data_IF_221253596906
#
_entry.id   IF_221253596906
#
_cell.length_a   1.000
_cell.length_b   1.000
_cell.length_c   1.000
_cell.angle_alpha   90.00
_cell.angle_beta   90.00
_cell.angle_gamma   90.00
#
_symmetry.space_group_name_H-M   'P 1'
#
loop_
_entity.id
_entity.type
_entity.pdbx_description
1 polymer ?
#
# COMPACT_ATOMS: atom_id res chain seq x y z
N UNK A 1 22.53 -15.16 -116.29
CA UNK A 1 23.31 -14.49 -114.88
C UNK A 1 21.94 -13.28 -114.46
N UNK A 2 21.23 -13.66 -113.36
CA UNK A 2 20.41 -13.02 -112.34
C UNK A 2 21.14 -12.77 -110.97
N UNK A 3 21.28 -11.44 -111.18
CA UNK A 3 21.59 -10.61 -109.52
C UNK A 3 20.38 -10.65 -108.70
N UNK A 4 19.91 -11.77 -107.26
CA UNK A 4 19.56 -11.24 -106.86
C UNK A 4 19.66 -10.17 -105.62
N UNK A 5 18.57 -9.04 -105.63
CA UNK A 5 18.86 -8.06 -104.35
C UNK A 5 18.89 -8.01 -103.37
N UNK A 6 19.68 -7.13 -102.55
CA UNK A 6 20.22 -7.42 -101.32
C UNK A 6 18.94 -6.56 -100.34
N UNK A 7 18.44 -7.11 -99.39
CA UNK A 7 17.40 -6.79 -98.58
C UNK A 7 18.32 -5.68 -97.20
N UNK A 8 17.85 -4.71 -96.98
CA UNK A 8 17.80 -3.66 -96.10
C UNK A 8 16.55 -3.49 -94.93
N UNK A 9 16.51 -4.50 -93.88
CA UNK A 9 15.83 -3.83 -92.70
C UNK A 9 16.27 -3.95 -91.52
N UNK A 10 16.42 -3.43 -90.97
CA UNK A 10 17.76 -3.23 -89.90
C UNK A 10 16.77 -2.21 -88.57
N UNK A 11 16.98 -0.87 -89.18
CA UNK A 11 16.51 0.26 -88.25
C UNK A 11 15.35 0.45 -87.37
N UNK A 12 14.32 -0.63 -87.49
CA UNK A 12 13.55 -0.61 -86.41
C UNK A 12 13.59 -1.54 -85.17
N UNK A 13 14.84 -2.60 -85.49
CA UNK A 13 15.42 -3.33 -84.55
C UNK A 13 15.85 -2.76 -83.73
N UNK A 14 16.68 -1.83 -83.85
CA UNK A 14 17.79 -0.83 -83.13
C UNK A 14 17.26 -0.06 -82.18
N UNK A 15 15.99 0.53 -83.09
CA UNK A 15 15.10 1.82 -81.71
C UNK A 15 14.44 0.70 -80.96
N UNK A 16 13.93 -0.26 -80.88
CA UNK A 16 13.29 -1.34 -80.23
C UNK A 16 14.76 -1.80 -78.76
N UNK A 17 15.81 -1.95 -79.02
CA UNK A 17 16.64 -2.18 -78.37
C UNK A 17 17.22 -1.34 -78.05
N UNK A 18 17.42 0.30 -78.03
CA UNK A 18 17.62 1.16 -77.83
C UNK A 18 17.00 1.73 -76.61
N UNK A 19 15.16 1.82 -76.86
CA UNK A 19 14.00 1.71 -76.12
C UNK A 19 14.06 0.57 -74.64
N UNK A 20 14.35 -0.75 -74.95
CA UNK A 20 14.20 -1.70 -74.06
C UNK A 20 15.97 -1.72 -73.35
N UNK A 21 16.89 -1.22 -73.66
CA UNK A 21 17.92 -0.63 -72.73
C UNK A 21 17.77 0.65 -72.14
N UNK A 22 17.37 1.96 -72.41
CA UNK A 22 16.84 2.73 -71.48
C UNK A 22 15.78 2.61 -70.58
N UNK A 23 14.73 1.61 -70.73
CA UNK A 23 13.94 0.98 -69.60
C UNK A 23 15.08 0.61 -68.45
N UNK A 24 15.61 -0.49 -69.02
CA UNK A 24 16.75 -1.26 -68.25
C UNK A 24 17.35 -0.58 -67.18
N UNK A 25 17.87 0.38 -68.12
CA UNK A 25 18.67 1.12 -67.27
C UNK A 25 18.26 2.10 -66.20
N UNK A 26 16.87 2.95 -66.40
CA UNK A 26 16.22 3.58 -65.82
C UNK A 26 15.93 2.73 -64.48
N UNK A 27 15.33 1.36 -64.82
CA UNK A 27 14.88 0.66 -63.60
C UNK A 27 16.29 0.34 -62.79
N UNK A 28 17.05 0.38 -62.93
CA UNK A 28 18.62 0.14 -62.33
C UNK A 28 18.83 0.95 -61.54
N UNK A 29 18.85 2.38 -62.07
CA UNK A 29 19.42 3.21 -61.31
C UNK A 29 18.14 3.98 -60.24
N UNK A 30 16.59 3.45 -60.51
CA UNK A 30 15.56 3.18 -59.70
C UNK A 30 15.77 2.38 -58.57
N UNK A 31 16.15 1.35 -58.74
CA UNK A 31 16.55 -0.02 -57.31
C UNK A 31 17.99 0.48 -56.78
N UNK A 32 19.07 0.89 -57.62
CA UNK A 32 20.16 1.72 -56.92
C UNK A 32 19.48 2.72 -55.84
N UNK A 33 18.81 4.18 -56.33
CA UNK A 33 18.81 5.02 -55.45
C UNK A 33 17.88 4.67 -53.89
N UNK A 34 16.73 3.64 -54.44
CA UNK A 34 15.56 3.01 -53.16
C UNK A 34 16.77 2.51 -52.40
N UNK A 35 17.97 1.58 -52.87
CA UNK A 35 18.56 0.45 -52.09
C UNK A 35 19.23 1.59 -50.70
N UNK A 36 19.96 2.94 -51.71
CA UNK A 36 20.42 3.50 -50.80
C UNK A 36 20.03 4.74 -49.92
N UNK A 37 18.56 4.81 -50.60
CA UNK A 37 17.29 4.97 -49.24
C UNK A 37 17.32 4.44 -48.07
N UNK A 38 17.18 3.27 -48.55
CA UNK A 38 16.61 1.97 -47.50
C UNK A 38 18.16 1.48 -46.66
N UNK A 39 19.14 1.75 -47.14
CA UNK A 39 20.14 1.66 -46.24
C UNK A 39 20.67 2.91 -45.55
N UNK A 40 20.70 3.80 -45.59
CA UNK A 40 20.56 5.09 -44.75
C UNK A 40 19.44 5.18 -43.44
N UNK A 41 18.42 4.43 -44.12
CA UNK A 41 17.13 4.37 -42.88
C UNK A 41 17.66 3.79 -42.07
N UNK A 42 18.03 2.12 -42.03
CA UNK A 42 18.65 1.18 -41.82
C UNK A 42 19.48 1.33 -40.69
N UNK A 43 20.92 2.80 -41.14
CA UNK A 43 21.85 2.66 -40.17
C UNK A 43 21.27 3.65 -39.33
N UNK A 44 20.03 4.32 -39.53
CA UNK A 44 19.49 5.44 -38.52
C UNK A 44 18.46 4.83 -37.68
N UNK A 45 18.06 3.27 -38.00
CA UNK A 45 17.50 2.56 -36.82
C UNK A 45 18.43 2.42 -36.34
N UNK A 46 19.71 1.63 -36.47
CA UNK A 46 20.40 0.87 -35.87
C UNK A 46 21.19 2.16 -34.54
N UNK A 47 20.84 2.96 -35.28
CA UNK A 47 21.79 3.99 -34.28
C UNK A 47 20.76 4.46 -32.94
N UNK A 48 19.32 4.29 -33.26
CA UNK A 48 18.23 4.60 -32.26
C UNK A 48 18.11 3.84 -31.16
N UNK A 49 18.38 2.91 -31.60
CA UNK A 49 18.30 1.13 -30.92
C UNK A 49 19.56 0.99 -30.13
N UNK A 50 20.22 1.34 -30.61
CA UNK A 50 21.87 1.57 -30.18
C UNK A 50 21.68 2.55 -28.47
N UNK A 51 20.67 4.01 -28.92
CA UNK A 51 20.45 4.85 -27.95
C UNK A 51 20.05 4.05 -27.24
N UNK A 52 18.49 3.29 -27.39
CA UNK A 52 17.61 3.33 -26.70
C UNK A 52 17.99 1.91 -25.62
N UNK A 53 18.91 1.21 -26.11
CA UNK A 53 19.64 -0.62 -25.46
C UNK A 53 20.55 0.39 -24.06
N UNK A 54 21.10 1.49 -24.33
CA UNK A 54 22.14 2.41 -23.79
C UNK A 54 21.18 2.81 -22.68
N UNK A 55 20.39 3.45 -22.96
CA UNK A 55 19.13 4.27 -21.97
C UNK A 55 18.50 2.99 -21.17
N UNK A 56 18.38 1.79 -21.69
CA UNK A 56 17.36 1.05 -20.91
C UNK A 56 18.56 -0.27 -20.14
N UNK A 57 19.44 -0.14 -20.27
CA UNK A 57 20.81 -0.60 -19.44
C UNK A 57 20.52 0.57 -17.78
N UNK A 58 20.82 2.09 -18.54
CA UNK A 58 20.90 2.73 -17.44
C UNK A 58 20.02 2.69 -16.84
N UNK A 59 18.60 2.77 -16.92
CA UNK A 59 17.45 2.56 -16.19
C UNK A 59 17.29 1.38 -15.39
N UNK A 60 18.12 -0.03 -15.91
CA UNK A 60 18.24 -1.24 -15.50
C UNK A 60 19.20 -0.99 -13.79
N UNK A 61 20.38 -0.08 -13.71
CA UNK A 61 21.41 -0.02 -13.26
C UNK A 61 20.38 0.70 -11.73
N UNK A 62 20.01 1.78 -12.39
CA UNK A 62 19.06 2.87 -11.59
C UNK A 62 17.79 2.03 -10.68
N UNK A 63 17.36 0.95 -11.13
CA UNK A 63 16.56 0.53 -10.66
C UNK A 63 17.17 -0.51 -9.83
N UNK A 64 18.31 -1.10 -10.06
CA UNK A 64 19.17 -2.34 -8.84
C UNK A 64 19.53 -1.51 -7.88
N UNK A 65 19.78 0.25 -7.81
CA UNK A 65 20.35 0.83 -6.90
C UNK A 65 19.11 1.08 -6.06
N UNK A 66 17.93 1.76 -6.65
CA UNK A 66 16.85 1.74 -5.71
C UNK A 66 16.49 0.57 -4.32
N UNK A 67 16.64 -0.40 -5.66
CA UNK A 67 15.94 -1.72 -4.91
C UNK A 67 17.05 -2.14 -3.84
N UNK A 68 18.37 -2.08 -3.69
CA UNK A 68 19.58 -1.84 -2.89
C UNK A 68 19.30 -0.70 -1.69
N UNK A 69 18.48 0.11 -1.77
CA UNK A 69 18.31 1.28 -0.92
C UNK A 69 17.21 0.82 0.28
N UNK A 70 15.66 0.26 -0.56
CA UNK A 70 14.65 0.31 -0.56
C UNK A 70 14.35 -1.17 0.76
N UNK A 71 15.14 -1.97 0.24
CA UNK A 71 15.35 -3.20 1.34
C UNK A 71 15.57 -2.93 2.46
N UNK A 72 16.63 -2.57 2.99
CA UNK A 72 16.95 -2.57 4.23
C UNK A 72 15.93 -1.05 5.26
N UNK A 73 15.39 -0.47 4.10
CA UNK A 73 14.38 0.86 4.71
C UNK A 73 13.29 -0.30 4.77
N UNK A 74 12.54 -1.53 4.44
CA UNK A 74 11.83 -1.87 4.14
C UNK A 74 11.96 -2.65 5.60
N UNK A 75 13.13 -3.37 5.68
CA UNK A 75 13.38 -4.30 6.79
C UNK A 75 13.73 -3.36 8.24
N UNK A 76 14.07 -2.62 8.07
CA UNK A 76 14.05 -1.29 9.35
C UNK A 76 13.11 -1.34 9.47
N UNK A 77 11.58 -0.82 8.86
CA UNK A 77 10.26 -0.44 8.71
C UNK A 77 9.42 -1.50 10.12
N UNK A 78 10.09 -2.92 9.72
CA UNK A 78 9.24 -3.90 10.05
C UNK A 78 9.64 -4.43 11.40
N UNK A 79 11.09 -3.77 11.73
CA UNK A 79 11.44 -4.15 13.29
C UNK A 79 10.99 -3.00 13.85
N UNK A 80 11.21 -1.42 13.70
CA UNK A 80 10.45 -0.30 14.34
C UNK A 80 8.80 -0.96 14.81
N UNK A 81 7.79 -1.32 13.54
CA UNK A 81 6.69 -1.88 14.14
C UNK A 81 6.51 -2.72 14.76
N UNK A 82 7.65 -4.14 15.24
CA UNK A 82 7.41 -5.22 16.27
C UNK A 82 8.04 -4.45 17.57
N UNK A 83 8.79 -3.45 17.56
CA UNK A 83 9.16 -2.74 18.48
C UNK A 83 8.27 -1.63 19.26
N UNK A 84 7.42 -1.44 18.06
CA UNK A 84 6.55 -0.30 18.53
C UNK A 84 5.44 -1.10 19.42
N UNK A 85 5.11 -2.39 18.75
CA UNK A 85 4.05 -2.74 19.38
C UNK A 85 4.55 -3.75 20.93
N UNK A 86 6.02 -4.19 20.87
CA UNK A 86 5.96 -4.20 21.84
C UNK A 86 6.30 -3.50 23.32
N UNK A 87 6.55 -2.50 22.74
CA UNK A 87 6.76 -1.03 24.10
C UNK A 87 5.30 -0.82 23.91
N UNK A 88 4.63 -0.62 23.43
CA UNK A 88 3.11 -0.37 23.52
C UNK A 88 2.25 -1.22 24.22
N UNK A 89 2.82 -2.61 24.79
CA UNK A 89 1.79 -3.34 25.56
C UNK A 89 2.57 -3.09 26.78
N UNK A 90 3.79 -3.08 26.56
CA UNK A 90 4.70 -2.84 28.05
C UNK A 90 4.13 -1.48 28.76
N UNK A 91 3.99 -0.42 27.92
CA UNK A 91 3.26 0.62 28.78
C UNK A 91 2.10 0.31 29.03
N UNK A 92 1.00 -0.05 28.23
CA UNK A 92 -0.73 -0.30 28.73
C UNK A 92 -0.72 -1.40 29.72
N UNK A 93 0.43 -2.51 30.03
CA UNK A 93 0.81 -3.44 30.89
C UNK A 93 1.25 -2.46 32.28
N UNK A 94 2.11 -1.99 32.56
CA UNK A 94 2.69 -0.55 33.57
C UNK A 94 1.72 -0.03 33.63
N UNK A 95 0.69 0.55 33.14
CA UNK A 95 -0.64 1.68 33.14
C UNK A 95 -1.62 1.21 33.88
N UNK A 96 -1.97 0.01 33.68
CA UNK A 96 -3.23 -0.97 34.17
C UNK A 96 -2.41 -1.30 35.77
N UNK A 97 -1.11 -1.53 35.86
CA UNK A 97 -0.50 -1.89 37.03
C UNK A 97 -0.14 -0.76 37.87
N UNK A 98 -0.69 0.77 37.61
CA UNK A 98 -0.56 1.57 38.04
C UNK A 98 -1.47 2.27 39.55
N UNK A 99 -0.99 2.58 40.11
CA UNK A 99 -2.36 3.03 41.32
C UNK A 99 -3.19 4.24 40.82
N UNK A 100 -2.86 4.89 39.88
CA UNK A 100 -3.36 6.00 39.06
C UNK A 100 -4.70 5.37 38.31
N UNK A 101 -4.74 4.02 37.66
CA UNK A 101 -5.66 3.48 37.21
C UNK A 101 -6.45 2.65 38.13
N UNK A 102 -5.75 1.81 38.97
CA UNK A 102 -6.82 1.32 40.27
C UNK A 102 -7.37 2.62 40.98
N UNK A 103 -6.96 3.65 41.13
CA UNK A 103 -8.16 4.75 41.77
C UNK A 103 -8.95 5.41 41.06
N UNK A 104 -8.50 5.65 39.38
CA UNK A 104 -9.41 5.83 38.78
C UNK A 104 -10.67 4.84 38.37
N UNK A 105 -10.24 3.57 38.62
CA UNK A 105 -11.66 2.31 38.20
C UNK A 105 -12.07 2.51 39.61
N UNK A 106 -11.68 2.78 40.82
CA UNK A 106 -12.97 2.72 41.94
C UNK A 106 -13.92 4.06 42.46
N UNK A 107 -12.93 5.43 41.37
CA UNK A 107 -14.00 6.30 41.48
C UNK A 107 -14.70 6.33 40.45
N UNK A 108 -14.64 5.76 39.35
CA UNK A 108 -15.70 5.42 38.67
C UNK A 108 -16.62 4.18 38.82
N UNK A 109 -16.39 3.35 39.55
CA UNK A 109 -17.39 2.17 40.39
C UNK A 109 -18.52 3.51 41.67
N UNK A 110 -17.86 4.02 42.33
CA UNK A 110 -18.69 5.27 43.36
C UNK A 110 -19.30 5.80 43.03
N UNK A 111 -19.11 6.27 41.00
CA UNK A 111 -20.28 7.71 40.97
C UNK A 111 -21.31 6.64 40.26
N UNK A 112 -20.81 5.33 39.55
CA UNK A 112 -21.50 4.97 38.99
C UNK A 112 -22.69 4.55 40.40
N UNK A 113 -22.57 3.84 40.73
CA UNK A 113 -23.11 3.44 42.02
C UNK A 113 -24.13 4.39 42.64
N UNK A 114 -23.27 5.51 43.34
CA UNK A 114 -24.15 6.81 43.70
C UNK A 114 -25.50 7.63 42.56
N UNK A 115 -24.57 7.20 41.73
CA UNK A 115 -25.87 7.63 40.37
C UNK A 115 -27.11 6.56 40.26
N UNK A 116 -26.90 5.07 40.52
CA UNK A 116 -27.78 4.16 40.34
C UNK A 116 -28.78 3.98 41.78
N UNK A 117 -27.93 4.38 43.05
CA UNK A 117 -28.62 4.63 44.48
C UNK A 117 -29.88 5.81 44.18
N UNK A 118 -29.46 6.78 43.54
CA UNK A 118 -30.89 7.96 43.69
C UNK A 118 -31.70 7.87 42.83
N UNK A 119 -31.44 7.00 42.02
CA UNK A 119 -31.98 6.40 40.89
C UNK A 119 -33.24 5.82 41.44
N UNK A 120 -32.45 4.41 42.29
CA UNK A 120 -33.62 3.58 42.76
C UNK A 120 -34.32 4.26 44.26
N UNK A 121 -33.58 5.14 44.45
CA UNK A 121 -34.73 5.63 45.69
C UNK A 121 -35.69 6.52 45.52
N UNK A 122 -35.82 7.40 44.17
CA UNK A 122 -36.60 8.26 43.58
C UNK A 122 -37.37 6.86 42.81
N UNK A 123 -37.38 6.44 41.94
CA UNK A 123 -38.39 4.68 42.09
C UNK A 123 -39.44 4.29 43.08
N UNK A 124 -38.82 4.33 44.31
CA UNK A 124 -38.89 3.38 45.87
C UNK A 124 -40.38 4.56 46.15
N UNK A 125 -39.18 5.75 45.86
CA UNK A 125 -40.22 7.02 46.85
C UNK A 125 -41.70 7.42 45.53
N UNK A 126 -41.70 7.10 44.49
CA UNK A 126 -42.47 7.75 43.46
C UNK A 126 -43.87 6.00 43.90
N UNK A 127 -42.93 4.94 44.41
CA UNK A 127 -44.13 3.92 44.55
C UNK A 127 -44.86 3.85 45.89
N UNK A 128 -44.15 4.61 46.77
CA UNK A 128 -44.27 4.11 48.06
C UNK A 128 -44.45 5.80 48.86
N UNK A 129 -45.58 7.03 48.43
CA UNK A 129 -45.46 7.85 48.89
C UNK A 129 -45.42 8.64 50.63
N UNK A 130 -45.67 7.75 51.36
CA UNK A 130 -45.62 7.60 52.56
C UNK A 130 -44.78 7.12 53.67
N UNK A 131 -43.87 6.22 53.00
CA UNK A 131 -42.48 5.72 53.42
C UNK A 131 -41.55 6.80 53.49
N UNK A 132 -40.54 6.85 54.74
CA UNK A 132 -39.80 7.84 55.05
C UNK A 132 -38.37 7.03 54.77
N UNK A 133 -37.48 7.15 53.92
CA UNK A 133 -36.33 6.83 53.15
C UNK A 133 -35.04 7.64 53.86
N UNK A 134 -34.51 7.16 54.45
CA UNK A 134 -33.22 8.15 55.12
C UNK A 134 -32.54 8.94 53.97
N UNK A 135 -32.36 10.44 54.16
CA UNK A 135 -32.04 10.82 53.23
C UNK A 135 -30.38 10.46 52.43
N UNK A 136 -29.76 10.40 53.33
CA UNK A 136 -28.12 10.46 52.98
C UNK A 136 -27.32 9.33 53.89
N UNK A 137 -27.10 8.09 53.33
CA UNK A 137 -25.65 6.81 53.61
C UNK A 137 -24.89 7.50 52.61
N UNK A 138 -24.62 8.63 52.15
CA UNK A 138 -23.56 8.94 51.59
C UNK A 138 -22.67 10.47 52.01
N UNK A 139 -23.45 10.57 53.33
CA UNK A 139 -22.64 12.19 54.38
C UNK A 139 -21.37 10.46 54.82
N UNK A 140 -20.19 11.27 54.93
CA UNK A 140 -19.41 10.29 55.92
C UNK A 140 -19.57 10.53 57.34
N UNK A 141 -20.63 9.55 57.82
CA UNK A 141 -20.48 9.79 59.39
C UNK A 141 -18.97 9.62 60.09
N UNK A 142 -18.74 10.36 61.15
CA UNK A 142 -17.49 10.70 61.68
C UNK A 142 -17.24 8.92 61.92
N UNK A 143 -18.38 7.80 62.64
CA UNK A 143 -18.41 7.16 62.51
C UNK A 143 -17.95 5.63 61.89
N UNK A 144 -17.86 6.25 60.17
CA UNK A 144 -16.95 5.53 59.45
C UNK A 144 -15.58 5.32 59.26
N UNK A 145 -15.22 6.79 59.36
CA UNK A 145 -14.03 7.36 59.90
C UNK A 145 -13.11 6.43 60.39
N UNK A 146 -13.22 5.87 61.34
CA UNK A 146 -13.06 5.22 62.11
C UNK A 146 -12.52 3.04 61.79
N UNK A 147 -13.58 3.28 60.63
CA UNK A 147 -13.79 1.68 60.15
C UNK A 147 -12.19 1.78 59.33
N UNK A 148 -11.48 0.89 59.52
CA UNK A 148 -10.28 0.22 59.11
C UNK A 148 -10.86 -0.48 57.95
N UNK A 149 -11.51 0.00 56.62
CA UNK A 149 -12.06 -1.30 55.51
C UNK A 149 -10.77 -2.17 55.26
N UNK A 150 -10.93 -3.20 55.22
CA UNK A 150 -10.06 -3.91 54.93
C UNK A 150 -9.63 -4.22 53.23
N UNK A 151 -9.26 -3.64 52.59
CA UNK A 151 -8.92 -3.66 50.68
C UNK A 151 -8.48 -5.10 50.28
N UNK A 152 -8.78 -6.10 51.29
CA UNK A 152 -8.55 -7.59 50.68
C UNK A 152 -9.26 -8.52 51.63
N UNK A 153 -10.67 -8.34 51.47
CA UNK A 153 -11.42 -9.50 51.67
C UNK A 153 -11.34 -10.08 50.26
N UNK A 154 -11.06 -11.75 50.27
CA UNK A 154 -10.86 -12.71 49.48
C UNK A 154 -12.77 -13.00 49.55
N UNK A 155 -13.09 -12.93 48.27
CA UNK A 155 -14.63 -13.55 47.36
C UNK A 155 -13.98 -15.18 48.28
N UNK A 156 -14.85 -15.82 48.96
CA UNK A 156 -15.22 -17.12 49.14
C UNK A 156 -15.60 -17.55 47.88
N UNK A 157 -14.87 -17.99 46.34
CA UNK A 157 -14.99 -18.69 45.31
C UNK A 157 -15.37 -20.19 45.76
N UNK A 158 -15.68 -20.82 46.69
CA UNK A 158 -16.15 -22.32 46.93
C UNK A 158 -17.34 -22.35 46.07
N UNK A 159 -17.13 -23.18 44.46
CA UNK A 159 -18.37 -23.48 44.08
C UNK A 159 -18.22 -25.03 44.30
N UNK A 160 -19.69 -24.95 45.26
CA UNK A 160 -20.58 -26.29 45.93
C UNK A 160 -21.14 -26.79 44.19
N UNK A 161 -19.61 -28.01 43.89
CA UNK A 161 -20.75 -28.54 42.85
C UNK A 161 -20.79 -29.56 43.50
N UNK A 162 -22.07 -30.00 44.38
CA UNK A 162 -22.87 -31.31 44.21
C UNK A 162 -23.30 -31.79 43.09
N UNK A 163 -22.81 -32.95 43.01
CA UNK A 163 -23.02 -33.86 42.26
C UNK A 163 -24.54 -34.27 41.35
#
# INVERSE_FOLDING_TARGET
MSEMPQVKSEEPLEAWRSSLSGSIRSKVDQLRAELETSKQHRKGLEQEVSIACAGLQEARDDRARLEEEVLPLTEAATLLQSELKAEGLKAITQYKASQGFESGLVKMGQVSYEFGYRVAVERFRAKYLNSTVEENLFAELPEDANMKMDLCQPFDDSATLEN
#
